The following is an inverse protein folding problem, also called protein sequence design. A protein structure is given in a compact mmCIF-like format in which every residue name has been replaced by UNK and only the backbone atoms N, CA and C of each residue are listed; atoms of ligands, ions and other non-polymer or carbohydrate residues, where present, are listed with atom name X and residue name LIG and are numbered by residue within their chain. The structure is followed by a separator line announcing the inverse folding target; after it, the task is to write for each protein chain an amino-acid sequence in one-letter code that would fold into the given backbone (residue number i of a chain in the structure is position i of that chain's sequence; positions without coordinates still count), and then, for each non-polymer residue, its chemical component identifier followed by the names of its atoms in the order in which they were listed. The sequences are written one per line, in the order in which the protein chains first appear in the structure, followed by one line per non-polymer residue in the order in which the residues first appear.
data_IF_549675290163
#
_entry.id   IF_549675290163
#
_cell.length_a   1.000
_cell.length_b   1.000
_cell.length_c   1.000
_cell.angle_alpha   90.00
_cell.angle_beta   90.00
_cell.angle_gamma   90.00
#
_symmetry.space_group_name_H-M   'P 1'
#
loop_
_entity.id
_entity.type
_entity.pdbx_description
1 polymer ?
#
# COMPACT_ATOMS: atom_id res chain seq x y z
N UNK A 1 11.21 -8.35 -19.90
CA UNK A 1 10.31 -8.92 -19.14
C UNK A 1 10.65 -8.57 -17.44
N UNK A 2 9.24 -8.07 -16.45
CA UNK A 2 9.95 -7.41 -15.17
C UNK A 2 10.30 -8.94 -14.53
N UNK A 3 10.93 -9.01 -13.89
CA UNK A 3 11.41 -10.49 -12.44
C UNK A 3 10.34 -9.74 -11.28
N UNK A 4 9.73 -10.50 -11.30
CA UNK A 4 8.69 -11.05 -9.99
C UNK A 4 9.38 -11.31 -8.83
N UNK A 5 9.35 -10.98 -7.42
CA UNK A 5 9.69 -11.29 -6.59
C UNK A 5 8.65 -12.05 -5.69
N UNK A 6 8.61 -12.49 -4.50
CA UNK A 6 7.97 -12.77 -3.51
C UNK A 6 8.16 -12.14 -2.40
N UNK A 7 7.16 -11.15 -1.33
CA UNK A 7 7.51 -9.86 -0.86
C UNK A 7 6.36 -10.41 0.05
N UNK A 8 6.22 -10.42 1.62
CA UNK A 8 5.40 -10.20 2.87
C UNK A 8 4.77 -8.94 2.84
N UNK A 9 3.38 -9.31 2.40
CA UNK A 9 2.17 -8.16 2.23
C UNK A 9 2.81 -6.97 3.29
N UNK A 10 2.91 -7.41 4.49
CA UNK A 10 3.36 -6.29 5.38
C UNK A 10 4.31 -5.79 5.45
N UNK A 11 5.38 -6.21 4.72
CA UNK A 11 7.37 -5.25 4.50
C UNK A 11 6.82 -4.60 2.75
N UNK A 12 5.54 -4.53 2.41
CA UNK A 12 5.74 -3.81 1.10
C UNK A 12 5.49 -2.28 1.49
N UNK A 13 6.46 -1.28 0.82
CA UNK A 13 6.30 -0.19 0.81
C UNK A 13 7.05 0.56 -0.31
N UNK A 14 6.65 1.78 -0.10
CA UNK A 14 7.09 2.88 -1.22
C UNK A 14 6.13 2.35 -2.42
N UNK A 15 6.92 2.44 -3.68
CA UNK A 15 6.65 2.55 -5.14
C UNK A 15 5.70 0.92 -4.84
N UNK A 16 6.90 -0.53 -4.56
CA UNK A 16 6.12 -1.89 -4.67
C UNK A 16 4.99 -1.59 -3.62
N UNK A 17 4.34 -1.06 -3.05
CA UNK A 17 2.81 -1.02 -1.84
C UNK A 17 2.02 -0.11 -3.11
N UNK A 18 2.72 1.10 -4.09
CA UNK A 18 1.44 1.55 -4.45
C UNK A 18 0.96 0.91 -6.24
N UNK A 19 1.84 -0.14 -6.18
CA UNK A 19 1.63 -0.80 -7.41
C UNK A 19 1.16 -1.82 -7.19
N UNK A 20 0.95 -2.36 -5.99
CA UNK A 20 0.13 -3.83 -5.43
C UNK A 20 -1.41 -3.24 -5.27
N UNK A 21 -1.22 -2.24 -4.50
CA UNK A 21 -2.56 -1.65 -4.82
C UNK A 21 -3.40 -0.96 -5.94
N UNK A 22 -2.19 -0.78 -7.01
CA UNK A 22 -3.35 -1.14 -8.41
C UNK A 22 -3.32 -1.90 -9.15
N UNK A 23 -2.56 -3.25 -8.50
CA UNK A 23 -2.98 -4.36 -8.78
C UNK A 23 -4.52 -5.24 -8.26
N UNK A 24 -4.70 -4.44 -7.15
CA UNK A 24 -5.51 -4.63 -6.41
C UNK A 24 -6.54 -4.07 -6.80
N UNK A 25 -6.88 -2.80 -6.99
CA UNK A 25 -7.74 -1.71 -7.90
C UNK A 25 -7.91 -2.05 -9.14
N UNK A 26 -6.64 -2.79 -10.16
CA UNK A 26 -7.30 -3.04 -11.50
C UNK A 26 -7.18 -1.98 -11.99
N UNK A 27 -5.94 -0.87 -11.70
CA UNK A 27 -5.91 0.39 -12.20
C UNK A 27 -4.61 -0.03 -12.79
N UNK A 28 -4.77 0.21 -14.33
CA UNK A 28 -3.83 0.05 -15.41
C UNK A 28 -2.86 1.21 -14.63
N UNK A 29 -1.52 0.97 -14.63
CA UNK A 29 -0.20 1.45 -14.32
C UNK A 29 1.02 1.50 -15.16
N UNK A 30 2.03 2.43 -15.53
CA UNK A 30 3.40 1.60 -15.85
C UNK A 30 4.23 2.31 -14.54
N UNK A 31 5.27 1.05 -14.77
CA UNK A 31 6.52 1.63 -13.84
C UNK A 31 7.61 2.72 -14.67
N UNK A 32 8.03 3.26 -13.95
CA UNK A 32 8.77 4.21 -14.23
C UNK A 32 10.07 3.85 -13.97
N UNK A 33 11.36 4.30 -14.56
CA UNK A 33 12.86 4.13 -14.29
C UNK A 33 13.05 5.28 -13.50
N UNK A 34 14.34 5.32 -12.87
CA UNK A 34 14.98 6.44 -12.32
C UNK A 34 15.28 7.92 -13.32
N UNK A 35 14.52 8.88 -12.80
CA UNK A 35 14.94 9.86 -13.61
C UNK A 35 15.22 11.10 -13.11
N UNK A 36 16.46 11.70 -12.93
CA UNK A 36 16.16 13.35 -12.18
C UNK A 36 17.05 12.32 -11.03
N UNK A 37 17.88 11.45 -10.11
CA UNK A 37 17.80 11.31 -9.09
C UNK A 37 16.72 10.86 -7.95
N UNK A 38 15.61 10.08 -8.97
CA UNK A 38 14.39 9.83 -7.95
C UNK A 38 14.63 8.03 -8.10
N UNK A 39 13.58 7.99 -7.27
CA UNK A 39 13.77 6.30 -7.26
C UNK A 39 12.64 5.74 -8.35
N UNK A 40 12.74 4.55 -8.13
CA UNK A 40 11.34 3.63 -9.52
C UNK A 40 10.05 4.47 -9.11
N UNK A 41 9.09 4.54 -9.72
CA UNK A 41 7.94 5.44 -9.61
C UNK A 41 6.72 4.38 -10.46
N UNK A 42 5.48 4.57 -9.84
CA UNK A 42 4.30 3.54 -10.29
C UNK A 42 3.22 5.18 -11.00
N UNK A 43 3.09 4.87 -12.03
CA UNK A 43 2.27 6.33 -12.61
C UNK A 43 0.87 5.54 -13.21
N UNK A 44 0.22 6.26 -13.79
CA UNK A 44 -1.29 6.39 -14.55
C UNK A 44 -0.84 6.59 -16.06
N UNK A 45 -0.58 5.99 -17.14
CA UNK A 45 -0.01 6.45 -18.43
C UNK A 45 -1.29 7.52 -18.33
N UNK A 46 -2.89 7.62 -18.59
CA UNK A 46 -3.81 7.96 -19.05
C UNK A 46 -3.84 9.53 -18.40
N UNK A 47 -3.10 9.68 -17.31
CA UNK A 47 -3.32 11.25 -16.46
C UNK A 47 -1.80 12.04 -16.29
N UNK A 48 -1.07 11.51 -16.41
CA UNK A 48 0.37 11.33 -16.66
C UNK A 48 0.95 11.77 -15.05
N UNK A 49 -0.04 11.42 -14.54
CA UNK A 49 0.46 11.64 -12.75
C UNK A 49 1.13 9.97 -12.22
N UNK A 50 1.92 10.50 -11.19
CA UNK A 50 2.55 9.27 -10.00
C UNK A 50 1.17 8.53 -9.33
N UNK A 51 0.94 7.73 -9.43
CA UNK A 51 0.09 6.57 -8.30
C UNK A 51 0.61 6.28 -6.93
N UNK A 52 0.54 7.12 -6.02
CA UNK A 52 0.88 7.12 -4.84
C UNK A 52 0.06 7.03 -3.79
N UNK A 53 -0.94 6.01 -3.56
CA UNK A 53 -1.88 5.79 -2.83
C UNK A 53 -1.70 5.74 -1.09
N UNK A 54 -0.56 5.34 -1.15
CA UNK A 54 0.42 5.07 0.35
C UNK A 54 1.02 6.63 0.57
N UNK A 55 0.79 7.39 0.23
CA UNK A 55 1.87 8.54 0.55
C UNK A 55 0.80 9.79 0.03
N UNK A 56 -0.46 9.64 -1.12
CA UNK A 56 -1.02 11.06 -1.41
C UNK A 56 -2.15 10.75 -0.78
N UNK A 57 -3.03 11.45 -0.07
CA UNK A 57 -4.37 11.73 0.06
C UNK A 57 -5.15 11.37 -0.75
N UNK A 58 -4.85 12.37 -1.90
CA UNK A 58 -5.89 12.34 -3.04
C UNK A 58 -6.42 11.28 -3.82
N UNK A 59 -5.36 10.02 -3.43
CA UNK A 59 -5.60 8.95 -4.24
C UNK A 59 -5.39 8.45 -3.13
N UNK A 60 -5.14 7.93 -2.00
CA UNK A 60 -5.55 6.99 -0.64
C UNK A 60 -6.64 7.09 0.17
N UNK A 61 -7.47 8.37 0.21
CA UNK A 61 -8.66 8.98 0.99
C UNK A 61 -9.66 8.36 0.33
N UNK A 62 -9.71 8.42 -0.92
CA UNK A 62 -10.94 7.42 -1.54
C UNK A 62 -10.49 5.80 -1.64
N UNK A 63 -9.76 5.25 -1.34
CA UNK A 63 -9.55 4.00 -1.43
C UNK A 63 -9.63 3.67 0.07
N UNK A 64 -9.98 4.40 1.06
CA UNK A 64 -10.33 3.97 2.79
C UNK A 64 -12.01 3.88 2.84
N UNK A 65 -12.58 4.92 2.27
CA UNK A 65 -13.95 4.70 1.91
C UNK A 65 -14.69 3.46 1.04
N UNK A 66 -13.85 3.48 0.04
CA UNK A 66 -13.98 2.27 -1.04
C UNK A 66 -14.16 0.94 -0.17
N UNK A 67 -12.48 0.77 0.70
CA UNK A 67 -12.43 -0.57 0.64
C UNK A 67 -12.95 -0.91 2.67
N UNK A 68 -13.77 -0.23 3.21
CA UNK A 68 -14.27 0.18 4.48
C UNK A 68 -13.29 0.21 5.57
N UNK A 69 -12.13 0.76 5.34
CA UNK A 69 -11.14 0.57 5.99
C UNK A 69 -11.41 1.73 7.52
N UNK A 70 -11.24 1.27 8.75
CA UNK A 70 -11.02 1.09 9.60
C UNK A 70 -9.83 1.42 10.42
N UNK A 71 -9.39 2.92 10.62
CA UNK A 71 -7.84 2.66 11.40
C UNK A 71 -7.82 3.40 12.41
N UNK A 72 -6.44 2.69 13.32
CA UNK A 72 -6.16 3.01 14.50
C UNK A 72 -5.05 3.59 14.53
N UNK A 73 -4.92 4.55 15.46
CA UNK A 73 -3.51 4.99 15.70
C UNK A 73 -2.99 4.26 17.64
N UNK A 74 -1.60 3.58 17.43
CA UNK A 74 -1.31 2.63 18.13
C UNK A 74 -0.17 3.62 18.99
N UNK A 75 -0.11 4.31 19.05
CA UNK A 75 0.99 5.53 19.44
C UNK A 75 2.36 5.02 19.25
N UNK A 76 3.33 5.57 20.16
CA UNK A 76 4.62 5.27 19.93
C UNK A 76 5.23 3.86 21.12
N UNK A 77 5.79 3.65 20.43
CA UNK A 77 6.34 2.22 21.26
C UNK A 77 5.76 0.94 20.96
N UNK A 78 4.88 1.16 20.25
CA UNK A 78 4.08 -0.35 19.92
C UNK A 78 4.07 -0.92 18.54
N UNK A 79 4.92 -1.24 18.49
CA UNK A 79 5.89 -2.71 17.38
C UNK A 79 6.73 -1.72 16.94
N UNK A 80 6.98 -0.39 17.33
CA UNK A 80 8.24 0.42 16.91
C UNK A 80 9.20 1.03 17.87
N UNK A 81 10.60 0.88 17.84
CA UNK A 81 11.04 1.35 19.04
C UNK A 81 10.62 2.92 19.17
N UNK A 82 10.72 3.57 18.28
CA UNK A 82 10.66 5.18 18.29
C UNK A 82 9.81 6.18 17.04
N UNK A 83 9.25 5.31 16.53
CA UNK A 83 7.79 5.88 15.71
C UNK A 83 6.41 5.49 16.35
N UNK A 84 5.80 6.37 15.32
CA UNK A 84 4.17 6.12 15.50
C UNK A 84 3.70 4.85 14.58
N UNK A 85 3.08 4.23 15.43
CA UNK A 85 2.16 3.06 15.00
C UNK A 85 1.17 3.21 14.56
N UNK A 86 0.64 2.82 13.01
CA UNK A 86 -1.36 2.70 12.87
C UNK A 86 -1.34 1.35 12.79
N UNK A 87 -2.53 0.97 12.66
CA UNK A 87 -2.71 -0.38 11.75
C UNK A 87 -4.43 -0.28 11.42
N UNK A 88 -4.38 -0.77 10.54
CA UNK A 88 -5.45 -0.61 9.49
C UNK A 88 -6.02 -2.17 9.39
N UNK A 89 -7.70 -2.15 8.83
CA UNK A 89 -8.22 -3.01 9.14
C UNK A 89 -9.38 -3.12 7.86
N UNK A 90 -9.97 -4.20 6.67
CA UNK A 90 -11.48 -3.99 5.94
C UNK A 90 -12.24 -4.38 6.73
N UNK A 91 -13.11 -3.75 7.07
CA UNK A 91 -14.34 -3.96 7.62
C UNK A 91 -15.56 -4.35 6.40
N UNK A 92 -15.98 -5.89 7.13
CA UNK A 92 -16.54 -6.42 6.46
C UNK A 92 -18.27 -5.63 6.72
N UNK A 93 -19.43 -5.59 5.48
CA UNK A 93 -20.64 -4.68 5.48
C UNK A 93 -21.37 -4.87 7.03
N UNK A 94 -21.22 -5.56 7.96
CA UNK A 94 -21.57 -5.98 9.07
C UNK A 94 -21.19 -4.79 10.23
N UNK A 95 -19.90 -4.63 9.65
CA UNK A 95 -18.83 -3.29 10.69
C UNK A 95 -17.86 -3.93 11.01
N UNK A 96 -17.79 -5.29 11.32
CA UNK A 96 -16.17 -5.70 11.39
C UNK A 96 -15.36 -6.13 10.97
N UNK A 97 -14.07 -5.80 11.62
CA UNK A 97 -12.91 -6.21 11.38
C UNK A 97 -12.32 -7.48 10.60
N UNK A 98 -11.68 -7.20 9.44
CA UNK A 98 -11.13 -8.97 8.90
C UNK A 98 -9.93 -8.78 8.74
N UNK A 99 -9.03 -10.29 9.28
CA UNK A 99 -7.46 -10.09 8.98
C UNK A 99 -7.00 -10.53 7.37
N UNK A 100 -6.14 -10.34 7.34
CA UNK A 100 -4.95 -10.00 8.05
C UNK A 100 -5.13 -8.58 8.39
N UNK A 101 -4.90 -7.43 9.15
CA UNK A 101 -4.39 -5.98 9.17
C UNK A 101 -3.26 -5.40 8.13
N UNK A 102 -3.62 -4.94 7.73
CA UNK A 102 -2.40 -3.57 7.68
C UNK A 102 -1.90 -2.85 8.93
N UNK A 103 -0.14 -2.80 8.52
CA UNK A 103 0.35 -1.90 9.99
C UNK A 103 1.30 -0.98 9.44
N UNK A 104 2.02 -0.07 9.94
CA UNK A 104 2.95 1.23 9.33
C UNK A 104 3.02 2.48 9.80
N UNK A 105 3.85 3.14 9.64
CA UNK A 105 4.34 4.33 10.81
C UNK A 105 3.38 5.35 10.17
N UNK A 106 1.90 5.23 9.48
CA UNK A 106 1.53 6.39 8.70
C UNK A 106 -0.67 5.70 8.03
N UNK A 107 -1.50 6.41 8.93
CA UNK A 107 -2.59 5.93 8.11
C UNK A 107 -2.46 4.86 7.03
N UNK A 108 -2.04 5.89 6.02
CA UNK A 108 -2.31 5.45 4.36
C UNK A 108 -1.31 4.31 4.69
N UNK A 109 -0.39 3.83 4.84
CA UNK A 109 0.71 2.96 4.77
C UNK A 109 0.07 1.47 5.21
N UNK A 110 -0.55 2.00 6.80
CA UNK A 110 -1.27 1.14 6.83
C UNK A 110 -2.55 0.30 6.31
N UNK A 111 -3.33 1.33 6.11
CA UNK A 111 -4.78 1.20 5.13
C UNK A 111 -4.13 0.28 3.28
N UNK A 112 -3.13 0.90 2.71
CA UNK A 112 -2.72 0.32 1.27
C UNK A 112 -2.16 -0.98 2.11
N UNK A 113 -1.50 -1.25 3.35
CA UNK A 113 -1.12 -2.95 3.44
C UNK A 113 -2.50 -3.78 3.74
N UNK A 114 -3.55 -3.03 3.96
CA UNK A 114 -4.82 -3.98 4.84
C UNK A 114 -5.44 -4.30 3.25
N UNK A 115 -5.43 -3.27 2.57
CA UNK A 115 -6.43 -3.45 0.89
C UNK A 115 -5.47 -4.69 0.31
N UNK A 116 -4.02 -4.68 0.44
CA UNK A 116 -3.17 -5.63 -0.14
C UNK A 116 -3.85 -6.96 0.17
N UNK A 117 -3.41 -6.94 1.54
CA UNK A 117 -3.19 -7.95 2.37
C UNK A 117 -5.03 -8.97 2.45
N UNK A 118 -5.99 -8.01 2.15
CA UNK A 118 -7.31 -8.55 2.31
C UNK A 118 -7.13 -9.38 0.75
N UNK A 119 -6.65 -9.14 -0.25
CA UNK A 119 -6.59 -9.57 -1.57
C UNK A 119 -5.51 -10.62 -1.38
N UNK A 120 -4.62 -10.61 -1.14
CA UNK A 120 -3.13 -11.38 -0.87
C UNK A 120 -2.51 -11.52 0.74
N UNK A 121 -3.20 -12.41 1.14
CA UNK A 121 -3.50 -12.95 2.34
C UNK A 121 -1.97 -12.56 3.07
N UNK A 122 -0.84 -13.55 2.77
CA UNK A 122 0.71 -13.48 3.35
C UNK A 122 2.00 -12.87 2.52
N UNK A 123 1.84 -13.34 1.21
CA UNK A 123 2.74 -13.17 0.15
C UNK A 123 2.40 -12.37 -0.94
N UNK A 124 2.52 -10.98 -1.97
CA UNK A 124 2.74 -10.43 -2.77
C UNK A 124 3.67 -10.83 -3.74
N UNK A 125 3.65 -11.00 -5.23
CA UNK A 125 4.62 -10.71 -6.37
C UNK A 125 4.62 -9.66 -7.03
N UNK A 126 6.06 -9.04 -7.24
CA UNK A 126 5.94 -7.08 -7.13
C UNK A 126 7.54 -7.22 -7.99
N UNK A 127 7.45 -6.35 -8.87
CA UNK A 127 8.29 -5.94 -9.37
C UNK A 127 9.74 -5.85 -8.63
N UNK A 128 10.69 -6.43 -9.34
CA UNK A 128 12.17 -6.46 -8.53
C UNK A 128 12.46 -5.06 -8.25
N UNK A 129 12.40 -4.36 -9.65
CA UNK A 129 12.76 -3.14 -9.43
C UNK A 129 12.31 -1.90 -8.67
N UNK A 130 10.80 -2.62 -8.12
CA UNK A 130 10.32 -1.60 -7.42
C UNK A 130 10.54 -1.44 -5.79
N UNK A 131 11.78 -2.60 -5.69
CA UNK A 131 11.84 -2.54 -4.34
C UNK A 131 13.61 -2.03 -3.76
N UNK A 132 13.10 -1.53 -2.57
CA UNK A 132 14.67 -0.36 -2.25
C UNK A 132 15.98 -1.44 -2.17
#
# INVERSE_FOLDING_TARGET
MTDLIEVKTADLTGAALDWMVAQVEAVPVAIAALHYGTDWRVYKPDFGGKYSPSTDWAVGGPLIEKHHIQTSFNGKGFRTASGEYWCAYVCSDAGKEQLPSGGGGTPLIAACRAIVAAKFVDIAKVPRELLP
#
